data_IF_225473201478
#
_entry.id   IF_225473201478
#
_cell.length_a   1.000
_cell.length_b   1.000
_cell.length_c   1.000
_cell.angle_alpha   90.00
_cell.angle_beta   90.00
_cell.angle_gamma   90.00
#
_symmetry.space_group_name_H-M   'P 1'
#
loop_
_entity.id
_entity.type
_entity.pdbx_description
1 polymer ?
#
# COMPACT_ATOMS: atom_id res chain seq x y z
N UNK A 1 -6.67 62.59 6.56
CA UNK A 1 -5.94 61.08 6.42
C UNK A 1 -7.26 60.49 5.35
N UNK A 2 -6.97 60.15 4.02
CA UNK A 2 -8.46 59.88 3.23
C UNK A 2 -8.06 58.18 3.50
N UNK A 3 -9.77 58.20 3.54
CA UNK A 3 -10.33 56.79 4.07
C UNK A 3 -10.27 55.74 2.92
N UNK A 4 -10.01 56.41 1.45
CA UNK A 4 -10.00 55.49 0.48
C UNK A 4 -7.97 55.12 0.65
N UNK A 5 -7.09 55.71 0.91
CA UNK A 5 -5.49 55.35 1.24
C UNK A 5 -5.82 54.09 2.09
N UNK A 6 -6.36 54.55 3.12
CA UNK A 6 -6.76 53.40 4.13
C UNK A 6 -7.30 51.69 3.80
N UNK A 7 -8.03 52.13 2.89
CA UNK A 7 -8.70 50.98 2.51
C UNK A 7 -7.58 50.23 1.62
N UNK A 8 -6.93 51.20 0.40
CA UNK A 8 -5.90 50.39 -0.03
C UNK A 8 -4.81 49.41 0.42
N UNK A 9 -4.60 50.25 1.48
CA UNK A 9 -3.54 50.01 2.73
C UNK A 9 -3.76 48.58 3.47
N UNK A 10 -5.08 48.28 3.64
CA UNK A 10 -5.33 47.29 3.72
C UNK A 10 -5.50 46.12 3.03
N UNK A 11 -6.21 46.14 2.06
CA UNK A 11 -6.29 45.36 0.77
C UNK A 11 -4.88 44.87 0.42
N UNK A 12 -3.56 45.67 0.25
CA UNK A 12 -2.09 45.18 0.27
C UNK A 12 -1.25 44.63 1.18
N UNK A 13 -1.74 45.02 2.69
CA UNK A 13 -1.55 44.00 3.59
C UNK A 13 -2.37 42.95 3.71
N UNK A 14 -3.59 42.72 3.58
CA UNK A 14 -4.27 40.94 3.48
C UNK A 14 -3.32 40.28 1.81
N UNK A 15 -2.76 40.85 0.98
CA UNK A 15 -2.24 40.18 0.13
C UNK A 15 -1.06 39.07 0.70
N UNK A 16 -0.28 40.52 1.27
CA UNK A 16 1.10 40.22 2.03
C UNK A 16 0.79 39.04 3.07
N UNK A 17 -0.28 39.20 3.59
CA UNK A 17 -0.74 38.30 4.93
C UNK A 17 -0.80 36.80 4.43
N UNK A 18 -1.80 36.71 3.11
CA UNK A 18 -1.90 35.86 2.28
C UNK A 18 -1.04 35.27 1.66
N UNK A 19 -0.19 35.74 0.91
CA UNK A 19 1.13 35.17 0.46
C UNK A 19 1.90 34.71 1.28
N UNK A 20 2.36 35.05 2.58
CA UNK A 20 3.04 34.59 3.84
C UNK A 20 2.48 33.43 3.85
N UNK A 21 0.96 33.58 4.65
CA UNK A 21 0.30 32.02 4.43
C UNK A 21 0.36 30.91 3.78
N UNK A 22 0.16 31.46 2.47
CA UNK A 22 1.24 30.54 1.38
C UNK A 22 2.18 29.62 1.70
N UNK A 23 2.95 30.65 1.77
CA UNK A 23 4.53 30.52 1.63
C UNK A 23 4.84 29.09 3.25
N UNK A 24 4.13 29.48 4.05
CA UNK A 24 3.80 28.93 5.42
C UNK A 24 3.11 28.08 5.59
N UNK A 25 2.78 27.59 5.50
CA UNK A 25 1.30 26.41 5.66
C UNK A 25 1.61 25.27 4.51
N UNK A 26 2.69 25.03 3.50
CA UNK A 26 3.53 23.69 3.91
C UNK A 26 4.20 22.97 4.61
N UNK A 27 4.76 24.07 5.90
CA UNK A 27 5.82 23.85 7.01
C UNK A 27 4.87 23.62 8.15
N UNK A 28 3.64 23.67 8.21
CA UNK A 28 2.46 24.08 8.82
C UNK A 28 1.74 22.85 9.09
N UNK A 29 1.37 22.04 7.83
CA UNK A 29 1.15 20.67 7.92
C UNK A 29 2.03 20.01 7.39
N UNK A 30 2.58 19.37 8.66
CA UNK A 30 3.25 18.65 8.84
C UNK A 30 3.32 17.59 7.92
N UNK A 31 4.07 17.77 7.18
CA UNK A 31 4.42 16.08 6.19
C UNK A 31 4.49 15.18 7.12
N UNK A 32 4.18 13.73 7.17
CA UNK A 32 4.76 12.65 8.06
C UNK A 32 6.19 12.68 7.82
N UNK A 33 7.03 12.40 8.61
CA UNK A 33 8.34 12.08 8.37
C UNK A 33 8.17 11.33 7.42
N UNK A 34 9.84 10.97 6.61
CA UNK A 34 9.57 10.39 5.49
C UNK A 34 9.63 8.46 5.69
N UNK A 35 10.04 8.54 6.62
CA UNK A 35 10.20 6.96 7.16
C UNK A 35 8.90 6.44 7.57
N UNK A 36 7.48 7.45 7.93
CA UNK A 36 6.37 6.62 8.20
C UNK A 36 5.86 6.42 6.61
N UNK A 37 6.03 7.57 5.74
CA UNK A 37 5.38 7.76 4.25
C UNK A 37 6.32 6.67 3.62
N UNK A 38 7.50 6.39 3.72
CA UNK A 38 7.78 5.04 2.94
C UNK A 38 7.51 3.57 3.27
N UNK A 39 6.67 3.59 4.58
CA UNK A 39 6.48 2.17 4.63
C UNK A 39 5.35 1.55 4.07
N UNK A 40 5.59 0.58 3.39
CA UNK A 40 4.53 -0.06 1.70
C UNK A 40 3.50 -0.84 2.83
N UNK A 41 2.45 -0.68 1.98
CA UNK A 41 1.15 -1.26 2.37
C UNK A 41 0.86 -2.24 1.54
N UNK A 42 0.73 -3.85 1.58
CA UNK A 42 0.06 -4.86 0.99
C UNK A 42 -1.24 -4.73 1.41
N UNK A 43 -2.16 -4.83 0.23
CA UNK A 43 -3.44 -4.76 0.37
C UNK A 43 -4.21 -6.37 -0.23
N UNK A 44 -4.58 -7.13 -0.07
CA UNK A 44 -5.15 -8.42 -0.69
C UNK A 44 -6.36 -8.72 -0.56
N UNK A 45 -7.43 -8.28 -1.44
CA UNK A 45 -8.80 -8.11 -1.30
C UNK A 45 -9.46 -9.30 -2.32
N UNK A 46 -10.59 -9.47 -2.51
CA UNK A 46 -11.30 -10.52 -3.42
C UNK A 46 -12.96 -9.79 -3.26
N UNK A 47 -13.02 -9.72 -5.41
CA UNK A 47 -13.97 -8.84 -5.48
C UNK A 47 -15.54 -9.80 -5.03
N UNK A 48 -16.89 -9.81 -4.89
CA UNK A 48 -18.14 -9.82 -4.72
C UNK A 48 -18.26 -11.53 -5.52
N UNK A 49 -17.64 -11.18 -6.83
CA UNK A 49 -17.76 -12.51 -7.90
C UNK A 49 -16.90 -13.94 -7.18
N UNK A 50 -15.69 -13.13 -6.39
CA UNK A 50 -15.13 -14.55 -6.39
C UNK A 50 -13.93 -15.05 -7.47
N UNK A 51 -14.11 -14.62 -8.20
CA UNK A 51 -13.07 -14.68 -9.41
C UNK A 51 -11.62 -14.55 -9.95
N UNK A 52 -11.20 -13.23 -8.78
CA UNK A 52 -9.52 -13.31 -8.65
C UNK A 52 -9.26 -12.75 -7.39
N UNK A 53 -7.91 -13.05 -6.77
CA UNK A 53 -7.42 -11.74 -5.81
C UNK A 53 -6.86 -10.61 -6.29
N UNK A 54 -7.26 -9.63 -5.89
CA UNK A 54 -6.83 -8.03 -6.12
C UNK A 54 -5.55 -7.80 -4.89
N UNK A 55 -4.38 -7.97 -5.55
CA UNK A 55 -3.41 -7.49 -5.02
C UNK A 55 -2.65 -6.09 -5.38
N UNK A 56 -2.80 -5.55 -4.27
CA UNK A 56 -1.97 -3.84 -4.30
C UNK A 56 -1.06 -3.95 -3.26
N UNK A 57 -0.06 -3.07 -3.81
CA UNK A 57 1.24 -2.47 -3.16
C UNK A 57 0.67 -1.40 -3.53
N UNK A 58 0.80 -0.16 -2.00
CA UNK A 58 1.05 0.95 -2.12
C UNK A 58 1.77 1.63 -0.89
N UNK A 59 1.41 3.06 -0.41
CA UNK A 59 1.97 3.29 0.88
C UNK A 59 1.17 3.92 1.76
N UNK A 60 1.33 3.17 3.16
CA UNK A 60 0.28 2.95 4.80
C UNK A 60 -0.48 4.32 4.38
N UNK A 61 0.78 5.40 4.52
CA UNK A 61 -0.12 6.95 4.95
C UNK A 61 0.19 7.88 4.25
N UNK A 62 0.67 8.44 3.04
CA UNK A 62 0.40 9.51 2.03
C UNK A 62 1.58 8.92 0.42
N UNK A 63 0.95 9.49 -0.34
CA UNK A 63 1.71 8.82 -1.24
C UNK A 63 3.09 9.24 -1.56
N UNK A 64 3.69 8.16 -1.78
CA UNK A 64 5.35 8.16 -1.39
C UNK A 64 5.62 7.26 -2.88
N UNK A 65 6.48 7.60 -3.53
CA UNK A 65 7.40 7.35 -4.67
C UNK A 65 8.63 6.58 -4.47
N UNK A 66 8.31 5.00 -4.86
CA UNK A 66 9.77 4.35 -5.22
C UNK A 66 10.35 4.54 -5.88
N UNK A 67 11.34 3.98 -5.79
CA UNK A 67 12.39 3.96 -7.02
C UNK A 67 12.08 2.60 -7.89
N UNK A 68 12.07 1.02 -7.31
CA UNK A 68 11.56 0.14 -7.54
C UNK A 68 10.31 -0.48 -7.10
N UNK A 69 9.87 -0.75 -7.46
CA UNK A 69 8.35 -1.56 -7.26
C UNK A 69 8.63 -3.11 -7.48
N UNK A 70 8.40 -4.21 -7.43
CA UNK A 70 8.55 -5.67 -8.10
C UNK A 70 7.51 -6.63 -6.81
N UNK A 71 6.42 -7.39 -7.51
CA UNK A 71 5.53 -8.15 -7.07
C UNK A 71 5.54 -9.35 -7.81
N UNK A 72 6.08 -10.30 -7.13
CA UNK A 72 6.19 -12.17 -8.33
C UNK A 72 5.43 -12.70 -6.91
N UNK A 73 3.99 -13.92 -8.45
CA UNK A 73 3.21 -14.51 -7.61
C UNK A 73 3.48 -15.97 -8.31
N UNK A 74 3.39 -16.53 -6.89
CA UNK A 74 3.39 -17.58 -7.17
C UNK A 74 2.11 -18.57 -7.37
N UNK A 75 1.61 -19.46 -7.99
CA UNK A 75 0.66 -20.50 -7.56
C UNK A 75 0.76 -21.71 -7.27
N UNK A 76 -0.23 -22.89 -6.60
CA UNK A 76 -0.05 -23.87 -7.09
C UNK A 76 -0.24 -24.46 -8.23
N UNK A 77 -1.33 -23.58 -8.92
CA UNK A 77 -1.40 -23.57 -10.61
C UNK A 77 -0.81 -22.78 -11.36
N UNK A 78 0.20 -23.02 -12.11
CA UNK A 78 1.12 -22.13 -13.02
C UNK A 78 0.30 -20.85 -13.70
N UNK A 79 -1.10 -21.05 -13.84
CA UNK A 79 -1.55 -20.07 -14.28
C UNK A 79 -1.68 -18.63 -13.58
N UNK A 80 -1.32 -19.13 -12.26
CA UNK A 80 -1.68 -17.39 -11.52
C UNK A 80 -0.45 -17.22 -11.14
N UNK A 81 0.42 -17.82 -12.51
CA UNK A 81 2.14 -17.09 -11.70
C UNK A 81 2.28 -15.68 -12.23
N UNK A 82 2.86 -14.72 -12.06
CA UNK A 82 2.95 -13.64 -12.72
C UNK A 82 4.00 -12.56 -11.83
N UNK A 83 4.51 -11.76 -12.96
CA UNK A 83 5.54 -10.99 -12.21
C UNK A 83 5.65 -9.89 -12.61
N UNK A 84 5.64 -8.83 -12.21
CA UNK A 84 5.36 -7.31 -12.24
C UNK A 84 6.14 -6.53 -11.63
N UNK A 85 6.86 -6.08 -12.21
CA UNK A 85 8.16 -4.91 -11.61
C UNK A 85 8.26 -3.66 -12.44
N UNK A 86 8.16 -2.24 -11.48
CA UNK A 86 7.69 -1.12 -12.23
C UNK A 86 8.58 -0.82 -11.46
N UNK A 87 9.18 1.02 -11.92
CA UNK A 87 10.66 1.85 -12.05
C UNK A 87 9.98 3.04 -11.60
N UNK A 88 10.28 3.84 -10.28
CA UNK A 88 9.61 5.23 -10.14
C UNK A 88 8.33 5.08 -10.06
N UNK A 89 7.62 3.92 -9.30
CA UNK A 89 6.27 4.36 -8.87
C UNK A 89 5.42 4.37 -7.75
N UNK A 90 4.74 4.61 -7.19
CA UNK A 90 3.20 5.30 -6.22
C UNK A 90 2.67 3.72 -5.75
N UNK A 91 3.31 2.68 -6.63
CA UNK A 91 2.42 1.44 -5.86
C UNK A 91 2.11 0.92 -7.59
N UNK A 92 2.09 -0.40 -7.22
CA UNK A 92 1.23 -1.83 -8.36
C UNK A 92 0.37 -2.55 -7.78
N UNK A 93 -0.56 -2.93 -8.81
CA UNK A 93 -1.60 -3.68 -8.23
C UNK A 93 -1.45 -5.10 -9.79
N UNK A 94 -1.57 -6.28 -9.26
CA UNK A 94 -2.27 -7.54 -9.89
C UNK A 94 -3.41 -8.32 -9.56
N UNK A 95 -4.02 -8.75 -10.97
CA UNK A 95 -5.36 -9.42 -11.04
C UNK A 95 -4.90 -11.27 -10.95
N UNK A 96 -5.05 -11.44 -9.50
CA UNK A 96 -4.64 -12.91 -9.72
C UNK A 96 -6.02 -13.81 -10.02
N UNK A 97 -5.87 -15.02 -10.48
CA UNK A 97 -7.01 -15.56 -10.73
C UNK A 97 -7.48 -16.78 -9.58
N UNK A 98 -8.46 -16.19 -9.09
CA UNK A 98 -8.78 -17.58 -7.39
C UNK A 98 -9.00 -19.03 -8.24
N UNK A 99 -9.07 -20.02 -7.88
CA UNK A 99 -9.76 -21.15 -7.82
C UNK A 99 -10.33 -21.37 -6.45
N UNK A 100 -12.10 -21.01 -6.70
CA UNK A 100 -13.13 -21.85 -5.68
C UNK A 100 -13.80 -22.98 -6.66
N UNK A 101 -14.19 -23.75 -5.75
CA UNK A 101 -13.52 -24.52 -4.41
C UNK A 101 -12.36 -25.26 -5.24
N UNK A 102 -10.91 -24.40 -4.85
CA UNK A 102 -10.02 -25.79 -4.84
C UNK A 102 -8.76 -25.56 -3.42
N UNK A 103 -7.95 -26.65 -2.98
CA UNK A 103 -6.71 -25.90 -2.22
C UNK A 103 -6.09 -25.14 -2.78
N UNK A 104 -5.95 -24.84 -4.02
CA UNK A 104 -4.96 -23.71 -4.50
C UNK A 104 -5.08 -22.54 -3.37
N UNK A 105 -2.73 -22.39 -3.66
CA UNK A 105 -2.48 -21.22 -2.73
C UNK A 105 -2.39 -20.30 -3.59
N UNK A 106 -1.69 -19.40 -3.34
CA UNK A 106 -1.25 -18.27 -4.01
C UNK A 106 0.24 -17.39 -3.09
N UNK A 107 1.27 -17.81 -3.55
CA UNK A 107 2.26 -17.12 -2.61
C UNK A 107 2.70 -15.71 -3.16
N UNK A 108 2.18 -14.69 -2.34
CA UNK A 108 2.54 -13.59 -3.19
C UNK A 108 4.46 -12.53 -2.32
N UNK A 109 4.90 -13.19 -3.25
CA UNK A 109 6.76 -12.37 -3.06
C UNK A 109 6.61 -10.86 -3.34
N UNK A 110 6.40 -9.89 -2.38
CA UNK A 110 7.11 -8.36 -2.60
C UNK A 110 8.57 -7.93 -1.92
N UNK A 111 8.59 -7.23 -3.53
CA UNK A 111 9.41 -6.26 -3.25
C UNK A 111 9.87 -4.90 -3.71
N UNK A 112 10.11 -4.12 -2.11
CA UNK A 112 10.29 -2.62 -2.54
C UNK A 112 11.74 -1.71 -1.96
N UNK A 113 11.98 -0.78 -3.38
CA UNK A 113 13.32 0.51 -2.65
C UNK A 113 12.66 1.53 -2.80
N UNK A 114 12.64 2.53 -1.60
CA UNK A 114 12.73 3.92 -1.35
C UNK A 114 13.75 4.57 -2.02
N UNK A 115 13.38 6.28 -1.75
CA UNK A 115 14.20 7.27 -2.28
C UNK A 115 15.35 7.19 -1.70
N UNK A 116 15.45 6.48 0.00
CA UNK A 116 16.67 6.63 0.61
C UNK A 116 17.36 5.31 0.19
N UNK A 117 17.02 4.31 -0.41
CA UNK A 117 17.67 3.16 -0.60
C UNK A 117 17.32 1.79 0.32
N UNK A 118 16.46 2.58 1.33
CA UNK A 118 15.59 1.58 2.05
C UNK A 118 15.14 0.04 1.47
N UNK A 119 15.32 -1.01 1.03
CA UNK A 119 14.46 -2.10 1.03
C UNK A 119 13.70 -2.74 1.76
N UNK A 120 12.46 -3.12 1.33
CA UNK A 120 11.01 -3.28 2.00
C UNK A 120 11.36 -5.05 1.00
N UNK A 121 11.04 -6.07 1.97
CA UNK A 121 10.60 -7.35 1.63
C UNK A 121 9.68 -8.51 2.30
N UNK A 122 8.53 -9.12 1.61
CA UNK A 122 7.52 -9.67 2.88
C UNK A 122 6.81 -10.65 1.66
N UNK A 123 6.51 -11.75 2.39
CA UNK A 123 6.06 -13.02 1.88
C UNK A 123 4.86 -13.49 2.62
N UNK A 124 3.85 -13.19 1.54
CA UNK A 124 2.35 -13.47 2.51
C UNK A 124 1.70 -14.74 0.85
N UNK A 125 1.43 -15.58 2.09
CA UNK A 125 -0.03 -16.59 1.18
C UNK A 125 -0.98 -16.31 1.46
N UNK A 126 -1.75 -16.84 -0.01
CA UNK A 126 -3.46 -16.48 0.43
C UNK A 126 -4.12 -17.61 -0.13
N UNK A 127 -4.93 -17.93 0.63
CA UNK A 127 -6.28 -19.26 -0.35
C UNK A 127 -7.34 -19.01 -0.04
N UNK A 128 -8.43 -19.37 -1.18
CA UNK A 128 -9.42 -18.96 -0.96
C UNK A 128 -10.20 -20.55 -0.39
N UNK A 129 -11.13 -20.48 0.49
CA UNK A 129 -11.61 -21.60 0.90
C UNK A 129 -13.25 -21.42 1.46
N UNK A 130 -14.14 -22.40 1.25
CA UNK A 130 -15.25 -22.27 1.57
C UNK A 130 -15.43 -22.61 3.34
N UNK A 131 -15.39 -21.54 4.18
CA UNK A 131 -16.08 -21.73 5.36
C UNK A 131 -17.85 -21.85 5.69
N UNK A 132 -18.63 -22.48 6.25
CA UNK A 132 -19.43 -22.58 6.81
C UNK A 132 -20.73 -22.39 5.18
N UNK A 133 -20.73 -22.74 3.99
CA UNK A 133 -21.06 -22.40 2.56
C UNK A 133 -20.54 -20.55 2.21
N UNK A 134 -19.47 -20.08 2.94
CA UNK A 134 -19.29 -18.78 2.20
C UNK A 134 -17.64 -18.69 2.24
N UNK A 135 -17.33 -18.04 1.17
CA UNK A 135 -15.85 -17.77 1.00
C UNK A 135 -15.27 -17.18 1.62
N UNK A 136 -14.27 -17.85 2.15
CA UNK A 136 -13.04 -16.90 3.31
C UNK A 136 -11.45 -17.11 2.96
N UNK A 137 -11.02 -16.17 2.52
CA UNK A 137 -9.55 -16.03 2.53
C UNK A 137 -8.47 -15.90 4.00
N UNK A 138 -7.91 -17.11 3.43
CA UNK A 138 -6.72 -17.30 4.65
C UNK A 138 -5.69 -17.44 4.24
N UNK A 139 -5.13 -16.29 4.93
CA UNK A 139 -3.62 -16.11 4.63
C UNK A 139 -2.54 -16.16 6.23
N UNK A 140 -1.32 -16.77 5.45
CA UNK A 140 0.02 -17.45 6.32
C UNK A 140 1.10 -16.38 6.03
N UNK A 141 1.40 -16.43 6.89
CA UNK A 141 3.03 -15.63 6.84
C UNK A 141 4.39 -16.15 7.55
N UNK A 142 4.84 -17.04 6.43
CA UNK A 142 5.77 -17.55 6.71
C UNK A 142 7.31 -16.90 7.15
N UNK A 143 7.17 -15.44 6.66
CA UNK A 143 8.64 -14.85 7.44
C UNK A 143 8.11 -14.32 8.82
N UNK A 144 6.96 -14.47 9.17
CA UNK A 144 6.50 -13.81 11.12
C UNK A 144 6.99 -15.23 12.00
N UNK A 145 8.12 -14.58 12.46
CA UNK A 145 9.45 -16.12 13.40
C UNK A 145 8.49 -16.17 14.70
N UNK A 146 7.96 -14.80 15.43
CA UNK A 146 7.48 -14.93 16.55
C UNK A 146 5.81 -15.72 16.66
N UNK A 147 5.37 -15.96 15.57
CA UNK A 147 3.94 -17.14 15.48
C UNK A 147 4.44 -17.73 13.71
N UNK A 148 4.61 -18.85 13.82
CA UNK A 148 5.00 -19.55 12.84
C UNK A 148 3.57 -20.14 12.39
N UNK A 149 2.20 -20.10 12.87
CA UNK A 149 1.37 -20.64 12.88
C UNK A 149 0.19 -19.51 12.72
N UNK A 150 0.93 -18.27 12.68
CA UNK A 150 -0.42 -17.02 12.14
C UNK A 150 -1.13 -17.66 11.21
N UNK A 151 -2.28 -17.59 11.13
CA UNK A 151 -3.37 -18.18 10.15
C UNK A 151 -4.07 -16.71 10.46
N UNK A 152 -4.59 -15.48 9.56
CA UNK A 152 -5.69 -14.58 9.35
C UNK A 152 -6.36 -14.92 8.45
N UNK A 153 -7.78 -15.06 8.97
CA UNK A 153 -8.99 -14.88 8.25
C UNK A 153 -10.08 -13.75 7.70
N UNK A 154 -10.34 -13.85 6.33
CA UNK A 154 -10.55 -12.65 6.26
C UNK A 154 -12.15 -13.05 5.54
N UNK A 155 -13.47 -12.47 5.75
CA UNK A 155 -14.49 -12.68 5.18
C UNK A 155 -15.33 -11.60 3.58
N UNK A 156 -14.47 -11.78 2.37
CA UNK A 156 -14.77 -11.38 1.40
C UNK A 156 -16.41 -11.09 1.24
N UNK A 157 -17.00 -10.04 0.30
CA UNK A 157 -16.52 -8.63 0.36
C UNK A 157 -16.31 -7.86 1.05
N UNK A 158 -15.16 -6.95 1.29
CA UNK A 158 -14.97 -6.09 2.31
C UNK A 158 -14.20 -5.95 3.51
N UNK A 159 -13.92 -7.21 3.61
CA UNK A 159 -12.84 -7.39 4.89
C UNK A 159 -11.41 -7.97 3.74
N UNK A 160 -10.61 -6.79 3.14
CA UNK A 160 -9.38 -7.31 2.51
C UNK A 160 -8.37 -6.88 3.97
N UNK A 161 -7.26 -7.82 3.65
CA UNK A 161 -6.13 -8.20 4.43
C UNK A 161 -5.19 -6.22 3.83
N UNK A 162 -4.29 -6.08 5.15
CA UNK A 162 -3.92 -5.23 4.82
C UNK A 162 -2.97 -4.98 5.35
N UNK A 163 -1.26 -5.14 5.33
CA UNK A 163 -0.25 -5.90 6.26
C UNK A 163 0.80 -4.91 5.85
N UNK A 164 1.26 -4.23 6.77
CA UNK A 164 2.71 -3.05 6.66
C UNK A 164 3.72 -3.79 6.49
N UNK A 165 4.76 -3.78 5.23
CA UNK A 165 5.84 -4.40 5.27
C UNK A 165 7.18 -3.95 5.67
N UNK A 166 7.80 -4.74 6.73
CA UNK A 166 8.49 -4.39 7.19
C UNK A 166 9.77 -3.98 6.56
N UNK A 167 10.93 -2.66 7.05
CA UNK A 167 11.83 -2.71 6.06
C UNK A 167 12.79 -4.02 6.71
N UNK A 168 13.69 -4.25 5.76
CA UNK A 168 14.58 -5.15 5.70
C UNK A 168 16.15 -5.15 5.63
N UNK A 169 16.45 -3.81 4.96
CA UNK A 169 17.69 -3.14 5.05
C UNK A 169 17.86 -1.88 4.49
N UNK A 170 18.98 -1.47 4.18
CA UNK A 170 19.37 -0.31 3.12
C UNK A 170 20.34 -0.85 2.24
N UNK A 171 20.05 -0.73 1.03
CA UNK A 171 21.22 -0.60 -0.27
C UNK A 171 22.44 0.01 0.10
N UNK A 172 23.67 -0.03 -0.73
CA UNK A 172 25.43 0.84 -0.35
C UNK A 172 25.14 1.79 -1.38
#
# INVERSE_FOLDING_TARGET
>A
MDRDAWIRGVMVLSILVLATLIFVTPTLIGRPPAELASLPLLIVGMPRNESYFIIYLSAAVQAYRYEEVRMSVTGSNPSANATVAENETYGLHILVPTQVPSNGSVTIHTYLVDQAKNYFEYNVTVRADLDSGRTVMVFTFPDEKDNPNLEMRRYPPGEDLRWVIPQRGSLP
#
